data_IF_694923437317
#
_entry.id   IF_694923437317
#
_cell.length_a   1.000
_cell.length_b   1.000
_cell.length_c   1.000
_cell.angle_alpha   90.00
_cell.angle_beta   90.00
_cell.angle_gamma   90.00
#
_symmetry.space_group_name_H-M   'P 1'
#
loop_
_entity.id
_entity.type
_entity.pdbx_description
1 polymer ?
#
# COMPACT_ATOMS: atom_id res chain seq x y z
N UNK A 1 -11.57 -11.88 -4.11
CA UNK A 1 -10.41 -11.89 -4.20
C UNK A 1 -10.69 -13.49 -3.58
N UNK A 2 -9.90 -14.16 -4.50
CA UNK A 2 -10.13 -15.34 -4.09
C UNK A 2 -8.60 -16.05 -3.34
N UNK A 3 -7.36 -15.27 -3.35
CA UNK A 3 -6.32 -15.88 -3.22
C UNK A 3 -5.63 -15.43 -2.13
N UNK A 4 -4.96 -15.92 -1.35
CA UNK A 4 -4.65 -14.99 0.11
C UNK A 4 -3.04 -14.52 -0.08
N UNK A 5 -2.28 -13.71 0.75
CA UNK A 5 -1.45 -13.33 0.30
C UNK A 5 -0.08 -15.07 0.20
N UNK A 6 0.02 -15.95 1.72
CA UNK A 6 0.33 -17.05 1.53
C UNK A 6 0.39 -17.98 0.30
N UNK A 7 -0.51 -17.77 -0.65
CA UNK A 7 -0.92 -18.11 -1.67
C UNK A 7 0.11 -18.08 -3.11
N UNK A 8 0.52 -16.74 -2.60
CA UNK A 8 1.73 -15.98 -3.73
C UNK A 8 2.90 -16.05 -3.33
N UNK A 9 2.79 -16.16 -1.79
CA UNK A 9 4.94 -16.72 -1.56
C UNK A 9 4.77 -17.84 -1.81
N UNK A 10 3.98 -18.82 -2.32
CA UNK A 10 3.94 -20.04 -2.54
C UNK A 10 4.91 -20.13 -3.64
N UNK A 11 3.73 -19.47 -4.22
CA UNK A 11 3.72 -19.33 -6.00
C UNK A 11 5.02 -18.62 -6.75
N UNK A 12 5.11 -17.99 -5.67
CA UNK A 12 6.08 -16.37 -6.81
C UNK A 12 7.08 -16.11 -5.82
N UNK A 13 8.05 -17.08 -5.18
CA UNK A 13 8.80 -17.30 -3.83
C UNK A 13 9.77 -16.39 -4.09
N UNK A 14 10.61 -16.12 -5.57
CA UNK A 14 11.53 -15.29 -6.08
C UNK A 14 11.37 -13.76 -6.32
N UNK A 15 9.76 -13.85 -6.15
CA UNK A 15 9.29 -12.44 -6.86
C UNK A 15 8.74 -11.59 -5.86
N UNK A 16 7.88 -12.58 -5.01
CA UNK A 16 7.71 -12.39 -4.32
C UNK A 16 8.21 -11.18 -2.77
N UNK A 17 7.55 -9.65 -2.27
CA UNK A 17 8.36 -9.07 -1.64
C UNK A 17 7.46 -9.21 -0.30
N UNK A 18 8.16 -9.49 0.75
CA UNK A 18 7.12 -9.37 2.55
C UNK A 18 7.40 -8.16 2.99
N UNK A 19 6.08 -7.35 3.42
CA UNK A 19 6.61 -6.18 4.42
C UNK A 19 6.85 -7.02 5.69
N UNK A 20 8.15 -5.88 6.19
CA UNK A 20 7.96 -6.70 7.59
C UNK A 20 7.68 -5.79 8.52
N UNK A 21 7.36 -4.53 8.34
CA UNK A 21 6.13 -3.74 9.31
C UNK A 21 4.75 -4.25 9.49
N UNK A 22 4.27 -4.04 10.84
CA UNK A 22 3.13 -4.85 10.94
C UNK A 22 1.72 -3.71 11.06
N UNK A 23 1.16 -3.62 9.99
CA UNK A 23 -0.07 -2.78 9.98
C UNK A 23 -1.37 -3.46 10.70
N UNK A 24 -1.99 -2.42 11.20
CA UNK A 24 -3.36 -2.40 11.91
C UNK A 24 -4.44 -2.25 11.05
N UNK A 25 -5.09 -3.38 10.21
CA UNK A 25 -6.71 -2.89 9.36
C UNK A 25 -7.61 -2.23 10.27
N UNK A 26 -7.78 -0.83 9.61
CA UNK A 26 -8.71 -0.18 9.90
C UNK A 26 -10.14 0.06 9.03
N UNK A 27 -10.07 -0.75 7.84
CA UNK A 27 -11.24 -0.25 6.52
C UNK A 27 -12.08 -1.47 6.47
N UNK A 28 -13.27 -1.21 5.91
CA UNK A 28 -14.41 -2.65 5.93
C UNK A 28 -13.90 -3.59 5.07
N UNK A 29 -12.85 -3.56 4.23
CA UNK A 29 -12.28 -4.69 3.26
C UNK A 29 -10.93 -4.78 3.86
N UNK A 30 -11.08 -6.27 4.50
CA UNK A 30 -10.51 -7.30 4.97
C UNK A 30 -9.32 -7.06 4.11
N UNK A 31 -9.18 -7.45 2.94
CA UNK A 31 -8.35 -8.07 2.06
C UNK A 31 -8.58 -6.87 0.52
N UNK A 32 -7.24 -6.73 -0.10
CA UNK A 32 -7.81 -5.65 -1.08
C UNK A 32 -6.06 -5.87 -2.07
N UNK A 33 -6.15 -5.38 -3.41
CA UNK A 33 -4.69 -5.83 -4.13
C UNK A 33 -5.23 -4.90 -5.32
N UNK A 34 -4.04 -4.24 -6.18
CA UNK A 34 -3.66 -3.23 -6.51
C UNK A 34 -2.78 -2.85 -7.48
N UNK A 35 -2.63 -1.93 -8.79
CA UNK A 35 -1.01 -1.22 -8.82
C UNK A 35 -0.53 -0.19 -7.27
N UNK A 36 0.41 -0.18 -7.33
CA UNK A 36 0.86 0.78 -6.03
C UNK A 36 1.27 2.51 -6.56
N UNK A 37 0.62 3.07 -6.10
CA UNK A 37 0.96 4.42 -5.79
C UNK A 37 1.75 4.93 -4.89
N UNK A 38 2.87 5.65 -4.68
CA UNK A 38 3.28 6.10 -3.92
C UNK A 38 3.33 7.82 -3.42
N UNK A 39 2.97 7.95 -1.97
CA UNK A 39 2.84 9.44 -1.36
C UNK A 39 4.01 9.68 -0.62
N UNK A 40 5.07 10.70 -0.14
CA UNK A 40 6.07 10.95 0.80
C UNK A 40 5.01 12.08 1.45
N UNK A 41 5.03 12.11 2.84
CA UNK A 41 4.51 13.92 2.86
C UNK A 41 4.85 13.55 4.65
N UNK A 42 5.27 14.31 5.26
CA UNK A 42 5.50 14.96 6.28
C UNK A 42 4.45 15.95 6.94
N UNK A 43 3.72 15.72 8.10
CA UNK A 43 2.99 16.60 8.64
C UNK A 43 1.15 16.99 7.99
N UNK A 44 1.24 16.84 6.70
CA UNK A 44 0.81 17.13 5.66
C UNK A 44 -0.11 16.58 4.86
N UNK A 45 -1.47 16.45 4.56
CA UNK A 45 -2.12 15.38 3.84
C UNK A 45 -2.89 15.59 2.81
N UNK A 46 -2.62 17.01 2.32
CA UNK A 46 -2.66 17.51 0.96
C UNK A 46 -3.11 16.52 -0.36
N UNK A 47 -1.70 16.51 -0.33
CA UNK A 47 -1.32 15.54 -1.65
C UNK A 47 -1.76 14.26 -1.64
N UNK A 48 -2.14 13.76 -0.32
CA UNK A 48 -2.84 12.09 0.00
C UNK A 48 -4.43 12.55 -0.75
N UNK A 49 -4.89 13.49 -0.41
CA UNK A 49 -5.95 13.55 -0.92
C UNK A 49 -6.14 13.74 -2.21
N UNK A 50 -5.42 14.56 -2.68
CA UNK A 50 -4.95 15.48 -4.28
C UNK A 50 -5.07 13.76 -5.40
N UNK A 51 -4.27 12.65 -4.62
CA UNK A 51 -3.74 11.46 -5.39
C UNK A 51 -4.69 10.49 -5.00
N UNK A 52 -5.57 10.51 -4.23
CA UNK A 52 -6.94 9.58 -3.99
C UNK A 52 -7.62 10.38 -4.98
N UNK A 53 -7.96 11.56 -5.64
CA UNK A 53 -8.81 12.06 -6.50
C UNK A 53 -8.55 11.45 -7.99
N UNK A 54 -6.85 11.25 -8.04
CA UNK A 54 -6.18 11.53 -9.67
C UNK A 54 -6.03 9.94 -9.59
N UNK A 55 -5.63 9.07 -9.11
CA UNK A 55 -5.07 7.59 -9.29
C UNK A 55 -6.28 7.00 -10.09
N UNK A 56 -5.80 5.94 -10.80
CA UNK A 56 -7.02 5.44 -11.33
C UNK A 56 -7.40 3.94 -10.60
N UNK A 57 -9.03 4.07 -10.88
CA UNK A 57 -9.71 3.23 -9.52
C UNK A 57 -8.51 1.65 -10.00
N UNK A 58 -9.29 1.18 -8.58
CA UNK A 58 -8.61 -0.05 -8.00
C UNK A 58 -6.48 0.32 -7.84
N UNK A 59 -6.19 1.46 -7.47
CA UNK A 59 -4.72 1.76 -7.14
C UNK A 59 -4.93 1.44 -5.51
N UNK A 60 -4.02 1.23 -5.16
CA UNK A 60 -3.04 1.11 -3.82
C UNK A 60 -2.64 2.22 -3.50
N UNK A 61 -2.60 3.15 -2.85
CA UNK A 61 -2.31 4.32 -2.32
C UNK A 61 -1.08 3.96 -1.15
N UNK A 62 0.22 4.11 -1.09
CA UNK A 62 1.26 3.79 -0.07
C UNK A 62 1.66 5.29 0.43
N UNK A 63 1.23 5.66 1.67
CA UNK A 63 2.15 6.83 2.48
C UNK A 63 2.55 6.48 3.15
N UNK A 64 4.32 7.62 2.99
CA UNK A 64 5.43 7.27 3.58
C UNK A 64 5.45 8.78 4.59
N UNK A 65 5.47 8.20 5.98
CA UNK A 65 5.75 9.98 6.59
C UNK A 65 7.50 9.89 7.36
N UNK A 66 8.20 8.47 6.83
CA UNK A 66 9.91 8.47 7.35
C UNK A 66 10.35 10.09 7.00
N UNK A 67 10.66 11.23 7.57
CA UNK A 67 11.93 12.19 8.10
C UNK A 67 12.85 12.20 6.94
N UNK A 68 13.30 12.69 6.10
CA UNK A 68 14.57 12.80 5.61
C UNK A 68 15.47 13.14 6.57
N UNK A 69 16.38 12.66 7.12
CA UNK A 69 17.51 13.09 7.97
C UNK A 69 18.67 12.42 6.33
N UNK A 70 18.78 13.83 6.56
CA UNK A 70 20.05 14.05 5.60
C UNK A 70 21.47 13.85 6.33
#
# INVERSE_FOLDING_TARGET
>A
MEFKTTDLCDQFASQAAVCEDIFTSFGGRKRFSGPIATVRVFEDNVLVKEMIETVPAGTVLVKDDKKHIL
#
